data_IF_918464329990
#
_entry.id   IF_918464329990
#
_cell.length_a   1.000
_cell.length_b   1.000
_cell.length_c   1.000
_cell.angle_alpha   90.00
_cell.angle_beta   90.00
_cell.angle_gamma   90.00
#
_symmetry.space_group_name_H-M   'P 1'
#
loop_
_entity.id
_entity.type
_entity.pdbx_description
1 polymer ?
#
# COMPACT_ATOMS: atom_id res chain seq x y z
N UNK A 1 57.09 -31.47 -2.39
CA UNK A 1 56.07 -31.40 -0.89
C UNK A 1 56.21 -30.25 -0.21
N UNK A 2 55.04 -29.49 -0.70
CA UNK A 2 54.88 -28.35 0.48
C UNK A 2 53.02 -28.29 0.43
N UNK A 3 52.74 -27.98 1.82
CA UNK A 3 51.14 -27.88 2.04
C UNK A 3 51.07 -26.44 3.05
N UNK A 4 49.50 -26.60 1.75
CA UNK A 4 49.07 -25.36 2.50
C UNK A 4 48.11 -25.27 3.78
N UNK A 5 48.64 -24.39 4.86
CA UNK A 5 47.95 -23.90 5.79
C UNK A 5 46.49 -23.63 5.78
N UNK A 6 45.16 -24.31 5.85
CA UNK A 6 43.64 -24.07 5.79
C UNK A 6 43.87 -22.80 7.15
N UNK A 7 43.46 -22.05 7.07
CA UNK A 7 43.11 -20.86 7.79
C UNK A 7 41.78 -20.48 7.89
N UNK A 8 41.35 -21.31 8.68
CA UNK A 8 39.91 -21.41 9.15
C UNK A 8 39.44 -20.06 10.01
N UNK A 9 39.12 -18.81 9.33
CA UNK A 9 38.75 -17.33 9.63
C UNK A 9 36.89 -17.94 10.70
N UNK A 10 36.57 -17.56 11.89
CA UNK A 10 35.73 -17.74 12.23
C UNK A 10 35.16 -16.68 12.07
N UNK A 11 33.70 -16.28 11.77
CA UNK A 11 33.03 -15.39 11.11
C UNK A 11 32.76 -14.87 12.48
N UNK A 12 33.00 -13.70 12.36
CA UNK A 12 32.69 -12.29 13.34
C UNK A 12 30.99 -12.42 13.06
N UNK A 13 30.39 -12.52 12.36
CA UNK A 13 28.97 -11.87 11.71
C UNK A 13 28.04 -12.70 12.62
N UNK A 14 28.18 -13.55 13.54
CA UNK A 14 27.19 -14.26 14.68
C UNK A 14 27.23 -13.26 15.54
N UNK A 15 28.18 -13.00 16.04
CA UNK A 15 28.31 -11.76 17.38
C UNK A 15 27.55 -10.40 17.12
N UNK A 16 27.99 -9.78 16.24
CA UNK A 16 26.92 -8.78 15.94
C UNK A 16 25.32 -9.01 15.92
N UNK A 17 25.26 -9.94 14.93
CA UNK A 17 23.63 -10.64 15.37
C UNK A 17 22.79 -10.69 16.74
N UNK A 18 23.65 -11.03 17.75
CA UNK A 18 23.52 -10.76 19.17
C UNK A 18 23.33 -9.66 19.86
N UNK A 19 24.38 -8.49 19.35
CA UNK A 19 24.51 -7.58 20.03
C UNK A 19 23.98 -6.35 19.46
N UNK A 20 23.44 -6.22 18.04
CA UNK A 20 22.03 -5.87 17.49
C UNK A 20 21.15 -6.22 18.55
N UNK A 21 20.94 -7.84 18.23
CA UNK A 21 19.20 -7.92 18.90
C UNK A 21 19.11 -7.68 20.74
N UNK A 22 20.66 -6.96 20.87
CA UNK A 22 20.84 -6.59 22.50
C UNK A 22 19.97 -5.51 22.28
N UNK A 23 20.91 -4.64 21.42
CA UNK A 23 20.55 -3.30 20.77
C UNK A 23 19.07 -2.82 20.50
N UNK A 24 18.38 -3.63 19.81
CA UNK A 24 16.75 -3.61 19.32
C UNK A 24 16.31 -3.63 20.57
N UNK A 25 16.10 -4.46 21.43
CA UNK A 25 16.06 -4.88 23.01
C UNK A 25 15.34 -3.95 23.81
N UNK A 26 16.87 -3.29 24.29
CA UNK A 26 17.36 -2.21 24.92
C UNK A 26 16.84 -0.67 23.96
N UNK A 27 16.70 -0.45 23.18
CA UNK A 27 15.42 0.27 22.22
C UNK A 27 13.78 0.51 22.32
N UNK A 28 13.39 -0.80 22.24
CA UNK A 28 12.24 -0.84 22.66
C UNK A 28 11.55 -0.69 24.03
N UNK A 29 12.44 -1.40 25.11
CA UNK A 29 12.54 -1.33 26.23
C UNK A 29 12.12 0.02 26.01
N UNK A 30 13.63 0.94 26.55
CA UNK A 30 13.49 2.42 26.29
C UNK A 30 12.21 3.01 25.90
N UNK A 31 11.58 2.74 24.68
CA UNK A 31 10.56 2.93 24.19
C UNK A 31 9.40 2.68 24.99
N UNK A 32 9.25 1.71 25.51
CA UNK A 32 8.16 1.22 26.41
C UNK A 32 7.53 1.86 27.65
N UNK A 33 9.01 2.26 28.17
CA UNK A 33 9.37 2.97 29.46
C UNK A 33 8.97 4.42 29.17
N UNK A 34 9.40 4.87 28.09
CA UNK A 34 8.84 6.54 27.80
C UNK A 34 7.16 6.62 27.50
N UNK A 35 6.78 5.52 26.67
CA UNK A 35 5.14 5.44 26.42
C UNK A 35 4.69 5.39 28.01
N UNK A 36 4.85 4.37 28.72
CA UNK A 36 4.68 4.10 30.26
C UNK A 36 4.84 5.23 30.77
N UNK A 37 5.75 6.04 31.11
CA UNK A 37 5.71 7.54 31.34
C UNK A 37 5.11 8.49 31.07
N UNK A 38 4.38 8.57 29.84
CA UNK A 38 3.51 9.40 29.03
C UNK A 38 1.91 8.60 29.33
N UNK A 39 1.92 7.84 29.32
CA UNK A 39 0.65 7.16 29.78
C UNK A 39 0.37 7.98 31.51
N UNK A 40 1.79 6.91 32.51
CA UNK A 40 1.34 7.65 33.86
C UNK A 40 0.83 9.07 33.81
N UNK A 41 1.86 10.03 33.10
CA UNK A 41 1.29 11.37 33.08
C UNK A 41 0.13 11.57 32.58
N UNK A 42 -0.34 11.03 31.59
CA UNK A 42 -1.71 11.86 31.20
C UNK A 42 -2.47 10.89 32.15
N UNK A 43 -2.61 9.87 32.70
CA UNK A 43 -3.35 9.63 34.15
C UNK A 43 -3.37 10.21 35.60
N UNK A 44 -2.21 11.15 35.51
CA UNK A 44 -1.67 11.87 36.17
C UNK A 44 -3.08 12.86 36.34
N UNK A 45 -2.98 13.90 34.86
CA UNK A 45 -3.65 14.69 34.50
C UNK A 45 -4.75 14.85 34.88
N UNK A 46 -5.25 13.46 33.99
CA UNK A 46 -7.11 13.54 34.09
C UNK A 46 -7.90 12.64 35.30
N UNK A 47 -6.70 12.10 36.03
CA UNK A 47 -7.20 12.32 37.88
C UNK A 47 -7.17 13.46 38.80
N UNK A 48 -6.12 14.58 38.61
CA UNK A 48 -6.08 15.53 39.06
C UNK A 48 -7.09 16.75 38.43
N UNK A 49 -7.47 16.55 37.30
CA UNK A 49 -8.72 17.50 36.55
C UNK A 49 -9.99 16.89 37.24
N UNK A 50 -10.39 15.42 37.14
CA UNK A 50 -11.79 15.33 38.14
C UNK A 50 -11.47 15.80 39.53
N UNK A 51 -10.53 15.31 40.05
CA UNK A 51 -10.12 16.18 41.83
C UNK A 51 -10.53 17.39 41.90
N UNK A 52 -10.39 18.34 40.95
CA UNK A 52 -10.97 19.72 40.22
C UNK A 52 -12.01 20.23 40.43
N UNK A 53 -12.61 18.87 38.97
CA UNK A 53 -13.83 19.33 39.07
C UNK A 53 -14.89 19.18 40.25
N UNK A 54 -14.44 18.10 40.95
CA UNK A 54 -15.00 17.56 42.02
C UNK A 54 -14.86 18.32 42.97
N UNK A 55 -13.75 19.48 42.80
CA UNK A 55 -13.39 20.38 44.21
C UNK A 55 -14.84 21.97 44.23
N UNK A 56 -14.46 21.73 42.76
CA UNK A 56 -15.81 22.84 42.24
C UNK A 56 -17.17 22.39 41.93
N UNK A 57 -17.53 21.44 42.52
CA UNK A 57 -18.97 21.22 42.19
C UNK A 57 -19.71 21.08 43.95
N UNK A 58 -18.04 20.72 44.98
CA UNK A 58 -18.48 20.86 46.68
C UNK A 58 -18.43 21.79 46.99
N UNK A 59 -17.75 23.44 45.92
CA UNK A 59 -17.98 23.83 46.80
C UNK A 59 -19.18 24.79 46.27
N UNK A 60 -19.71 24.85 45.14
CA UNK A 60 -20.85 24.92 44.51
C UNK A 60 -21.82 24.55 45.18
N UNK A 61 -21.72 23.12 45.71
CA UNK A 61 -23.02 22.64 46.54
C UNK A 61 -22.83 23.53 48.23
N UNK A 62 -21.56 24.13 48.67
CA UNK A 62 -21.15 24.33 50.03
C UNK A 62 -22.21 25.96 49.94
N UNK A 63 -22.09 26.71 48.53
CA UNK A 63 -22.35 28.05 48.48
C UNK A 63 -24.07 27.86 48.61
N UNK A 64 -24.52 27.14 47.72
CA UNK A 64 -26.03 26.94 47.66
C UNK A 64 -26.94 26.68 49.44
N UNK A 65 -25.83 25.46 49.88
CA UNK A 65 -26.48 25.10 51.51
C UNK A 65 -26.14 26.26 52.63
N UNK A 66 -25.05 26.88 52.15
CA UNK A 66 -24.72 28.87 52.94
C UNK A 66 -26.25 29.59 52.89
N UNK A 67 -26.50 29.72 51.63
CA UNK A 67 -27.53 30.82 50.86
C UNK A 67 -28.59 29.79 51.97
N UNK A 68 -29.12 29.06 51.18
CA UNK A 68 -30.33 28.44 52.03
C UNK A 68 -30.19 28.46 53.29
N UNK A 69 -29.68 28.17 53.85
CA UNK A 69 -29.31 28.51 55.39
C UNK A 69 -29.44 29.96 56.07
N UNK A 70 -29.47 30.86 54.76
CA UNK A 70 -29.51 32.08 55.21
C UNK A 70 -30.99 32.65 55.02
N UNK A 71 -31.97 31.71 54.71
CA UNK A 71 -33.48 32.04 53.96
C UNK A 71 -34.63 31.89 54.80
N UNK A 72 -34.02 31.33 56.21
CA UNK A 72 -35.33 30.93 57.18
C UNK A 72 -36.08 31.98 57.34
N UNK A 73 -37.42 32.16 57.06
CA UNK A 73 -38.41 33.02 57.20
C UNK A 73 -38.90 33.42 59.29
N UNK A 74 -38.58 33.96 59.80
CA UNK A 74 -39.29 34.19 60.59
C UNK A 74 -40.50 34.34 61.33
N UNK A 75 -40.82 32.99 62.43
CA UNK A 75 -42.50 32.90 62.57
C UNK A 75 -42.74 33.93 63.49
N UNK A 76 -43.80 34.27 63.79
CA UNK A 76 -44.33 35.06 65.02
C UNK A 76 -44.45 34.30 66.29
N UNK A 77 -44.80 34.57 67.48
CA UNK A 77 -44.70 34.25 68.49
C UNK A 77 -46.30 34.07 68.93
N UNK A 78 -46.31 32.87 69.88
CA UNK A 78 -47.59 32.72 70.85
C UNK A 78 -46.87 32.42 71.74
N UNK A 79 -48.02 32.59 72.83
CA UNK A 79 -47.92 32.48 74.54
C UNK A 79 -47.99 31.07 75.64
N UNK A 80 -46.93 31.46 76.63
CA UNK A 80 -47.68 30.63 77.40
C UNK A 80 -47.06 28.85 77.25
N UNK A 81 -46.56 28.42 77.81
CA UNK A 81 -46.70 28.39 79.58
C UNK A 81 -45.82 27.22 80.43
N UNK A 82 -44.79 27.80 81.47
CA UNK A 82 -43.81 26.94 82.27
C UNK A 82 -43.05 26.00 82.10
N UNK A 83 -42.25 25.33 82.88
CA UNK A 83 -41.23 24.33 83.11
C UNK A 83 -40.23 24.36 82.91
N UNK A 84 -38.98 24.08 83.81
CA UNK A 84 -38.63 24.21 84.55
C UNK A 84 -37.08 23.66 85.04
N UNK A 85 -36.40 23.90 85.84
CA UNK A 85 -34.66 23.21 85.78
C UNK A 85 -33.83 22.65 85.06
N UNK A 86 -32.66 23.21 85.03
CA UNK A 86 -31.64 23.16 86.28
C UNK A 86 -30.07 23.31 85.86
N UNK A 87 -29.19 24.43 86.86
CA UNK A 87 -28.21 24.35 86.32
C UNK A 87 -27.04 24.74 85.49
N UNK A 88 -25.92 25.16 85.14
CA UNK A 88 -24.73 25.14 86.27
C UNK A 88 -23.64 25.74 85.67
N UNK A 89 -22.86 26.69 86.19
CA UNK A 89 -22.91 28.25 87.37
C UNK A 89 -21.64 28.90 86.47
N UNK A 90 -22.16 29.81 87.73
CA UNK A 90 -21.02 31.61 87.33
C UNK A 90 -19.85 31.48 87.23
N UNK A 91 -19.45 32.55 86.62
CA UNK A 91 -18.07 33.11 87.77
C UNK A 91 -18.34 34.97 87.22
N UNK A 92 -17.36 35.46 87.98
CA UNK A 92 -17.96 37.35 88.12
C UNK A 92 -17.04 38.31 88.93
N UNK A 93 -16.12 38.72 88.23
CA UNK A 93 -15.42 39.97 88.51
C UNK A 93 -15.29 41.16 87.39
N UNK A 94 -16.03 42.19 87.28
CA UNK A 94 -15.78 43.07 88.19
C UNK A 94 -14.59 43.87 88.61
N UNK A 95 -13.92 45.11 88.08
CA UNK A 95 -14.61 46.41 87.47
C UNK A 95 -13.25 47.66 88.09
N UNK A 96 -12.98 47.97 87.26
CA UNK A 96 -12.50 49.79 88.09
C UNK A 96 -13.16 51.10 86.89
N UNK A 97 -13.36 51.85 87.55
CA UNK A 97 -12.92 53.25 87.09
C UNK A 97 -13.18 53.47 85.84
N UNK A 98 -14.23 54.52 85.35
CA UNK A 98 -14.76 55.38 85.33
C UNK A 98 -13.88 57.15 85.97
N UNK A 99 -13.51 57.34 84.94
CA UNK A 99 -12.92 59.03 85.04
C UNK A 99 -13.51 59.70 83.37
N UNK A 100 -13.78 60.45 83.00
CA UNK A 100 -13.88 61.67 83.23
C UNK A 100 -15.06 62.54 82.80
N UNK A 101 -15.79 63.02 82.85
CA UNK A 101 -16.69 64.71 82.01
C UNK A 101 -17.38 64.26 81.07
N UNK A 102 -18.66 64.57 81.00
CA UNK A 102 -19.60 64.82 79.56
C UNK A 102 -18.77 66.10 79.48
N UNK A 103 -18.95 66.18 78.07
CA UNK A 103 -19.17 67.95 77.15
C UNK A 103 -19.48 67.52 75.75
N UNK A 104 -20.27 67.06 75.19
CA UNK A 104 -20.64 67.13 73.54
C UNK A 104 -21.64 66.32 73.42
N UNK A 105 -23.02 67.08 72.82
CA UNK A 105 -24.37 66.39 72.48
C UNK A 105 -24.05 66.08 71.17
N UNK A 106 -23.74 64.94 70.41
CA UNK A 106 -24.18 64.31 69.63
C UNK A 106 -24.64 62.63 69.44
N UNK A 107 -26.00 62.54 70.23
CA UNK A 107 -26.45 61.25 70.41
C UNK A 107 -26.91 60.35 68.76
N UNK A 108 -25.34 60.01 68.48
CA UNK A 108 -25.13 59.16 67.30
C UNK A 108 -25.62 58.09 67.71
N UNK A 109 -27.32 57.66 67.11
CA UNK A 109 -28.01 56.25 67.66
C UNK A 109 -27.52 55.17 67.72
N UNK A 110 -27.36 54.67 68.62
CA UNK A 110 -27.20 52.80 68.96
C UNK A 110 -27.42 52.35 67.57
N UNK A 111 -28.15 52.57 66.26
CA UNK A 111 -28.41 51.99 64.98
C UNK A 111 -27.36 52.58 64.04
N UNK A 112 -26.69 53.63 64.48
CA UNK A 112 -25.78 54.02 63.33
C UNK A 112 -24.25 53.02 63.68
N UNK A 113 -23.59 53.01 65.16
CA UNK A 113 -22.69 52.08 65.22
C UNK A 113 -22.90 50.44 64.45
N UNK A 114 -24.30 50.12 64.74
CA UNK A 114 -24.80 48.50 64.06
C UNK A 114 -24.75 48.83 62.54
N UNK A 115 -24.63 49.95 61.98
CA UNK A 115 -24.79 49.91 60.45
C UNK A 115 -23.45 49.66 59.93
N UNK A 116 -22.48 50.37 60.48
CA UNK A 116 -20.72 50.36 60.73
C UNK A 116 -20.16 49.27 60.74
N UNK A 117 -20.97 48.61 61.70
CA UNK A 117 -20.24 47.13 62.19
C UNK A 117 -20.89 46.28 61.08
N UNK A 118 -22.17 46.53 60.26
CA UNK A 118 -22.85 45.42 59.39
C UNK A 118 -21.89 46.15 57.64
N UNK A 119 -21.47 47.51 58.02
CA UNK A 119 -20.46 47.38 56.41
C UNK A 119 -19.56 46.34 56.72
N UNK A 120 -18.36 46.91 57.66
CA UNK A 120 -17.58 46.19 58.07
C UNK A 120 -17.74 44.80 57.71
N UNK A 121 -18.65 44.03 58.69
CA UNK A 121 -19.00 42.55 58.25
C UNK A 121 -19.11 42.02 56.58
N UNK A 122 -19.74 42.81 55.76
CA UNK A 122 -20.33 42.72 54.88
C UNK A 122 -18.87 43.30 53.71
N UNK A 123 -18.29 44.15 54.24
CA UNK A 123 -16.92 44.08 53.64
C UNK A 123 -15.75 42.73 53.57
N UNK A 124 -15.54 42.22 54.47
CA UNK A 124 -15.16 41.70 55.07
C UNK A 124 -15.80 40.23 54.49
N UNK A 125 -16.83 40.04 54.46
CA UNK A 125 -17.13 38.88 53.57
C UNK A 125 -17.26 38.93 52.28
N UNK A 126 -17.14 40.08 51.30
CA UNK A 126 -17.05 40.24 50.48
C UNK A 126 -15.32 40.12 49.62
N UNK A 127 -14.62 40.79 50.92
CA UNK A 127 -13.19 40.44 50.59
C UNK A 127 -12.89 38.79 51.35
N UNK A 128 -13.54 38.07 51.93
CA UNK A 128 -13.62 36.50 51.96
C UNK A 128 -13.87 35.92 50.53
N UNK A 129 -15.08 36.40 50.01
CA UNK A 129 -15.21 35.55 48.80
C UNK A 129 -14.34 35.81 47.71
N UNK A 130 -13.64 36.95 47.17
CA UNK A 130 -12.71 37.37 46.68
C UNK A 130 -11.33 36.52 46.68
N UNK A 131 -11.29 36.54 47.51
CA UNK A 131 -9.58 35.54 48.39
C UNK A 131 -10.06 34.34 48.34
N UNK A 132 -11.05 34.07 48.09
CA UNK A 132 -11.42 32.39 48.29
C UNK A 132 -11.36 31.95 46.32
N UNK A 133 -11.93 33.17 45.81
CA UNK A 133 -11.97 33.01 43.94
C UNK A 133 -10.78 33.01 43.73
N UNK A 134 -10.13 34.22 44.02
CA UNK A 134 -8.06 34.16 43.72
C UNK A 134 -7.74 33.10 44.21
N UNK A 135 -7.77 32.14 45.06
CA UNK A 135 -7.13 30.98 45.24
C UNK A 135 -7.71 29.89 44.24
N UNK A 136 -8.97 29.97 43.74
CA UNK A 136 -9.26 28.89 42.90
C UNK A 136 -8.21 29.53 41.57
N UNK A 137 -8.49 30.51 41.08
CA UNK A 137 -7.80 31.26 39.93
C UNK A 137 -6.21 30.59 39.75
N UNK A 138 -5.82 30.70 41.21
CA UNK A 138 -4.25 31.14 41.32
C UNK A 138 -3.49 29.47 41.07
N UNK A 139 -4.87 28.72 41.71
CA UNK A 139 -5.24 26.94 41.61
C UNK A 139 -5.09 26.73 40.16
N UNK A 140 -6.10 26.67 39.64
CA UNK A 140 -6.40 26.57 37.74
C UNK A 140 -4.84 26.91 37.35
N UNK A 141 -4.53 28.10 37.40
CA UNK A 141 -3.08 28.17 36.24
C UNK A 141 -2.30 27.90 36.77
N UNK A 142 -2.13 27.16 38.21
CA UNK A 142 -0.85 26.73 38.15
C UNK A 142 -1.10 25.35 37.35
N UNK A 143 -2.46 24.77 37.07
CA UNK A 143 -2.78 23.27 36.37
C UNK A 143 -2.49 23.78 34.94
N UNK A 144 -2.99 24.86 34.53
CA UNK A 144 -2.48 25.44 32.96
C UNK A 144 -0.92 25.30 32.89
N UNK A 145 -0.57 25.71 33.84
CA UNK A 145 1.28 25.95 33.47
C UNK A 145 1.86 24.88 33.93
N UNK A 146 1.51 23.66 34.36
CA UNK A 146 2.26 22.12 34.75
C UNK A 146 2.09 21.59 33.14
N UNK A 147 0.53 21.59 32.90
CA UNK A 147 -0.24 21.33 31.75
C UNK A 147 0.96 21.79 30.86
N UNK A 148 1.06 22.98 30.70
CA UNK A 148 2.54 23.64 29.27
C UNK A 148 3.30 23.23 29.33
N UNK A 149 3.62 22.84 30.58
CA UNK A 149 5.27 22.08 30.17
C UNK A 149 5.10 21.01 29.74
N UNK A 150 3.92 19.90 30.44
CA UNK A 150 4.58 18.78 30.26
C UNK A 150 3.91 18.40 29.17
N UNK A 151 3.15 19.37 28.11
CA UNK A 151 2.89 19.01 26.62
C UNK A 151 4.45 19.58 26.46
N UNK A 152 5.28 20.86 26.29
CA UNK A 152 6.25 20.78 26.09
C UNK A 152 7.60 20.19 25.85
N UNK A 153 7.43 19.26 27.55
CA UNK A 153 8.46 18.37 26.89
C UNK A 153 7.72 16.75 25.90
N UNK A 154 7.09 16.69 25.89
CA UNK A 154 6.15 16.00 24.49
C UNK A 154 7.05 16.08 23.32
N UNK A 155 6.79 17.90 23.28
CA UNK A 155 6.93 18.34 21.82
C UNK A 155 8.73 18.01 21.30
N UNK A 156 9.12 18.41 23.17
CA UNK A 156 10.79 18.60 22.66
C UNK A 156 11.40 16.37 22.43
N UNK A 157 10.34 16.06 23.31
CA UNK A 157 10.97 14.25 23.21
C UNK A 157 10.67 14.15 21.27
N UNK A 158 9.63 14.61 21.44
CA UNK A 158 8.88 14.20 19.77
C UNK A 158 9.86 14.80 18.56
N UNK A 159 10.26 16.01 18.75
CA UNK A 159 11.01 16.94 17.90
C UNK A 159 12.74 16.32 18.18
N UNK A 160 13.19 15.33 19.04
CA UNK A 160 14.11 14.35 19.62
C UNK A 160 14.38 13.54 18.25
N UNK A 161 13.24 12.81 18.44
CA UNK A 161 13.16 11.71 17.95
C UNK A 161 12.98 12.01 16.24
N UNK A 162 12.15 12.85 15.94
CA UNK A 162 12.00 13.34 14.22
C UNK A 162 13.67 13.19 13.89
N UNK A 163 14.28 14.11 14.77
CA UNK A 163 15.67 14.25 14.57
C UNK A 163 16.85 12.83 14.54
N UNK A 164 16.29 11.94 14.92
CA UNK A 164 17.09 10.68 14.78
C UNK A 164 16.86 10.07 13.90
N UNK A 165 15.28 9.73 13.41
CA UNK A 165 14.47 9.32 12.41
C UNK A 165 15.28 9.91 10.95
N UNK A 166 15.46 11.10 11.13
CA UNK A 166 16.11 11.55 9.40
C UNK A 166 17.22 11.62 9.26
N UNK A 167 18.57 11.11 10.58
CA UNK A 167 19.58 10.68 9.90
C UNK A 167 19.57 9.64 9.97
N UNK A 168 18.98 8.34 10.23
CA UNK A 168 18.68 7.31 10.22
C UNK A 168 18.51 6.82 8.47
N UNK A 169 17.14 7.39 8.23
CA UNK A 169 16.93 7.85 7.07
C UNK A 169 17.82 8.11 5.86
N UNK A 170 18.59 9.52 6.17
CA UNK A 170 19.88 9.73 5.42
C UNK A 170 20.89 9.06 4.99
N UNK A 171 21.42 7.88 6.27
CA UNK A 171 22.14 6.50 6.30
C UNK A 171 21.64 5.68 5.14
N UNK A 172 20.33 5.41 5.22
CA UNK A 172 19.96 4.19 4.61
C UNK A 172 20.29 4.63 3.13
N UNK A 173 19.86 5.99 2.67
CA UNK A 173 19.81 6.23 1.33
C UNK A 173 21.21 6.27 1.07
N UNK A 174 22.22 6.83 1.80
CA UNK A 174 23.62 7.34 1.25
C UNK A 174 23.86 5.35 0.73
N UNK A 175 23.36 4.64 2.06
CA UNK A 175 24.10 3.07 1.28
C UNK A 175 23.85 2.66 0.25
N UNK A 176 21.89 2.86 -0.11
CA UNK A 176 21.18 2.80 -1.32
C UNK A 176 21.83 3.17 -2.55
N UNK A 177 22.37 4.18 -2.29
CA UNK A 177 23.21 5.01 -3.69
C UNK A 177 24.35 4.51 -3.55
N UNK A 178 25.39 4.06 -3.23
CA UNK A 178 26.40 3.11 -3.12
C UNK A 178 26.78 2.07 -3.51
N UNK A 179 25.32 1.34 -3.15
CA UNK A 179 24.79 -0.34 -4.54
C UNK A 179 24.48 -0.44 -5.47
N UNK A 180 23.28 1.26 -5.33
CA UNK A 180 22.77 1.58 -7.03
C UNK A 180 24.19 1.59 -7.84
N UNK A 181 24.82 2.16 -7.34
CA UNK A 181 26.31 2.76 -8.15
C UNK A 181 27.01 1.47 -8.65
N UNK A 182 27.55 0.71 -7.53
CA UNK A 182 27.71 -0.40 -8.02
C UNK A 182 26.89 -1.51 -8.97
N UNK A 183 25.58 -2.04 -8.59
CA UNK A 183 25.13 -2.46 -9.68
C UNK A 183 24.62 -1.47 -11.30
N UNK A 184 25.06 -0.25 -11.05
CA UNK A 184 25.08 0.51 -12.49
C UNK A 184 26.79 0.43 -13.12
N UNK A 185 27.56 0.01 -12.10
CA UNK A 185 28.68 -0.36 -12.67
C UNK A 185 29.04 -1.47 -13.28
N UNK A 186 28.35 -2.37 -12.43
CA UNK A 186 28.02 -4.35 -12.84
C UNK A 186 27.86 -4.15 -14.14
N UNK A 187 26.34 -3.73 -14.46
CA UNK A 187 25.51 -4.10 -15.19
C UNK A 187 26.53 -3.32 -16.77
N UNK A 188 26.71 -2.24 -16.75
CA UNK A 188 27.31 -1.44 -17.75
C UNK A 188 29.25 -2.54 -17.92
N UNK A 189 29.34 -3.34 -16.87
CA UNK A 189 30.76 -3.95 -17.85
C UNK A 189 30.10 -5.37 -18.09
N UNK A 190 28.56 -5.85 -17.57
CA UNK A 190 27.73 -6.84 -18.32
C UNK A 190 27.38 -6.67 -19.60
N UNK A 191 26.76 -5.34 -19.88
CA UNK A 191 26.12 -5.26 -21.56
C UNK A 191 28.18 -4.87 -22.50
N UNK A 192 29.05 -4.46 -22.22
CA UNK A 192 29.98 -4.74 -22.83
C UNK A 192 31.00 -5.74 -23.01
N UNK A 193 30.34 -7.11 -21.62
CA UNK A 193 30.83 -8.13 -21.58
C UNK A 193 29.82 -8.92 -22.71
N UNK A 194 29.03 -8.65 -22.83
CA UNK A 194 27.97 -9.65 -24.02
C UNK A 194 27.88 -8.83 -25.63
N UNK A 195 28.36 -7.56 -25.60
CA UNK A 195 28.23 -6.20 -26.77
C UNK A 195 29.82 -7.21 -27.60
N UNK A 196 31.24 -7.24 -26.28
CA UNK A 196 32.48 -8.04 -27.08
C UNK A 196 32.17 -9.51 -27.60
N UNK A 197 31.18 -10.07 -26.94
CA UNK A 197 30.97 -11.52 -27.13
C UNK A 197 30.03 -11.82 -29.01
N UNK A 198 29.29 -10.55 -29.13
CA UNK A 198 28.06 -10.46 -29.84
C UNK A 198 29.04 -10.56 -31.06
N UNK A 199 30.01 -9.35 -30.97
CA UNK A 199 30.61 -8.84 -31.83
C UNK A 199 31.68 -10.35 -32.32
N UNK A 200 32.07 -11.34 -31.51
CA UNK A 200 33.00 -11.80 -31.77
C UNK A 200 32.26 -13.19 -32.54
N UNK A 201 30.82 -13.25 -32.16
CA UNK A 201 30.00 -14.28 -32.83
C UNK A 201 30.12 -13.54 -34.47
N UNK A 202 29.61 -12.50 -34.52
CA UNK A 202 29.33 -12.09 -36.18
C UNK A 202 30.75 -11.66 -36.73
N UNK A 203 32.14 -11.93 -36.18
CA UNK A 203 33.64 -11.63 -36.84
C UNK A 203 33.72 -13.18 -37.53
N UNK A 204 33.17 -14.43 -36.60
CA UNK A 204 32.99 -15.62 -36.60
C UNK A 204 32.06 -15.95 -38.11
N UNK A 205 31.17 -15.29 -38.26
CA UNK A 205 30.12 -15.57 -39.70
C UNK A 205 29.09 -16.39 -38.52
N UNK A 206 28.61 -16.28 -37.31
CA UNK A 206 27.81 -17.37 -36.96
C UNK A 206 26.70 -16.30 -36.33
N UNK A 207 25.86 -16.84 -36.59
CA UNK A 207 24.30 -16.21 -36.15
C UNK A 207 23.77 -17.14 -35.17
N UNK A 208 22.74 -16.29 -34.23
CA UNK A 208 22.05 -17.26 -33.63
C UNK A 208 20.45 -17.78 -34.01
N UNK A 209 19.95 -18.92 -34.28
CA UNK A 209 19.04 -19.45 -34.77
C UNK A 209 18.00 -20.22 -33.35
N UNK A 210 16.82 -19.96 -33.24
CA UNK A 210 15.80 -20.20 -32.04
C UNK A 210 15.64 -18.95 -30.76
N UNK A 211 16.38 -18.08 -31.22
CA UNK A 211 16.44 -16.76 -30.13
C UNK A 211 15.44 -16.04 -30.16
N UNK A 212 14.43 -15.97 -31.36
CA UNK A 212 13.43 -15.31 -31.06
C UNK A 212 11.82 -15.88 -30.64
N UNK A 213 12.19 -17.11 -30.02
CA UNK A 213 11.34 -17.80 -29.48
C UNK A 213 11.32 -17.58 -28.14
N UNK A 214 12.96 -16.67 -27.80
CA UNK A 214 12.96 -16.02 -25.77
C UNK A 214 12.31 -14.82 -25.83
N UNK A 215 11.86 -14.14 -26.92
CA UNK A 215 11.70 -12.90 -26.79
C UNK A 215 9.94 -12.71 -26.77
N UNK A 216 9.50 -13.22 -27.77
CA UNK A 216 8.26 -14.16 -28.02
C UNK A 216 7.76 -14.28 -26.60
N UNK A 217 7.78 -14.29 -25.43
CA UNK A 217 7.06 -14.74 -24.29
C UNK A 217 6.25 -13.54 -23.72
N UNK A 218 4.87 -13.79 -23.87
CA UNK A 218 3.72 -12.72 -23.40
C UNK A 218 4.13 -11.87 -21.97
N UNK A 219 4.34 -10.77 -23.11
CA UNK A 219 4.82 -9.47 -21.88
C UNK A 219 3.69 -8.58 -21.12
N UNK A 220 3.06 -9.49 -20.38
CA UNK A 220 1.94 -8.97 -19.49
C UNK A 220 2.33 -8.66 -18.45
N UNK A 221 3.19 -7.43 -18.25
CA UNK A 221 3.49 -7.22 -17.47
C UNK A 221 2.52 -5.53 -16.62
N UNK A 222 1.45 -5.44 -17.57
CA UNK A 222 0.11 -4.51 -17.17
C UNK A 222 -0.59 -4.31 -15.92
N UNK A 223 0.28 -4.51 -14.97
CA UNK A 223 -0.22 -4.55 -13.69
C UNK A 223 0.91 -4.58 -12.42
N UNK A 224 1.38 -2.94 -12.26
CA UNK A 224 2.16 -2.70 -11.36
C UNK A 224 1.40 -1.19 -11.13
N UNK A 225 0.03 -0.89 -11.19
CA UNK A 225 -0.55 0.37 -10.99
C UNK A 225 -0.41 0.97 -9.43
N UNK A 226 0.64 1.04 -8.14
CA UNK A 226 0.69 2.32 -6.70
C UNK A 226 -0.37 1.91 -6.19
N UNK A 227 0.40 1.00 -4.84
CA UNK A 227 0.05 0.75 -3.69
C UNK A 227 1.39 0.71 -2.84
N UNK A 228 1.14 1.11 -1.59
CA UNK A 228 2.01 1.68 -0.40
C UNK A 228 2.40 0.71 0.31
N UNK A 229 4.10 0.73 0.64
CA UNK A 229 4.68 0.70 1.79
C UNK A 229 4.25 -0.01 2.86
N UNK A 230 5.08 -1.65 2.83
CA UNK A 230 5.48 -1.73 3.75
C UNK A 230 6.84 -3.36 3.67
N UNK A 231 7.78 -3.55 4.16
CA UNK A 231 8.62 -4.70 4.49
C UNK A 231 9.55 -4.86 2.71
N UNK A 232 10.76 -5.11 3.41
CA UNK A 232 11.60 -6.11 2.28
C UNK A 232 11.72 -7.62 2.06
N UNK A 233 10.27 -8.18 1.74
CA UNK A 233 10.42 -9.80 1.42
C UNK A 233 11.09 -10.37 0.50
N UNK A 234 12.31 -10.07 0.59
CA UNK A 234 13.02 -11.51 -0.17
C UNK A 234 13.05 -11.65 -1.72
N UNK A 235 13.10 -11.22 -2.69
CA UNK A 235 13.32 -11.67 -3.79
C UNK A 235 13.41 -13.00 -4.29
N UNK A 236 12.39 -13.73 -4.39
CA UNK A 236 12.39 -15.06 -4.52
C UNK A 236 12.92 -15.29 -6.30
N UNK A 237 14.01 -15.61 -6.68
CA UNK A 237 14.44 -15.67 -7.92
C UNK A 237 13.55 -16.75 -8.39
N UNK A 238 12.59 -16.38 -9.50
CA UNK A 238 11.72 -17.37 -9.64
C UNK A 238 12.40 -18.64 -10.99
N UNK A 239 12.14 -19.60 -10.50
CA UNK A 239 12.62 -20.70 -11.25
C UNK A 239 13.25 -20.40 -12.91
N UNK A 240 13.97 -20.55 -13.32
CA UNK A 240 14.36 -19.64 -14.37
C UNK A 240 13.80 -21.27 -15.18
N UNK A 241 12.66 -20.07 -16.54
CA UNK A 241 12.02 -21.32 -16.99
C UNK A 241 13.04 -21.76 -18.16
N UNK A 242 12.62 -22.99 -18.76
CA UNK A 242 13.25 -23.73 -19.68
C UNK A 242 13.86 -22.63 -20.65
N UNK A 243 14.88 -22.19 -20.80
CA UNK A 243 15.30 -21.32 -22.28
C UNK A 243 14.87 -21.92 -23.01
N UNK A 244 14.01 -21.42 -24.58
CA UNK A 244 14.25 -22.33 -25.16
C UNK A 244 16.14 -22.19 -25.81
N UNK A 245 16.37 -23.83 -26.74
CA UNK A 245 17.18 -23.95 -26.70
C UNK A 245 17.85 -23.00 -28.11
N UNK A 246 18.39 -22.17 -27.95
CA UNK A 246 18.86 -21.19 -29.30
C UNK A 246 20.10 -21.79 -29.51
N UNK A 247 20.45 -22.00 -30.88
CA UNK A 247 22.04 -22.73 -31.69
C UNK A 247 22.81 -21.68 -32.11
N UNK A 248 24.16 -21.70 -32.27
CA UNK A 248 25.04 -21.01 -33.19
C UNK A 248 24.99 -21.78 -34.29
N UNK A 249 24.83 -20.95 -35.30
CA UNK A 249 25.39 -21.77 -36.62
C UNK A 249 25.49 -20.72 -37.66
N UNK A 250 26.73 -21.38 -39.00
CA UNK A 250 26.76 -20.48 -39.77
C UNK A 250 25.84 -19.82 -40.41
N UNK A 251 26.17 -18.31 -41.28
CA UNK A 251 24.66 -17.47 -41.94
C UNK A 251 24.00 -18.33 -42.86
N UNK A 252 25.23 -19.07 -43.59
CA UNK A 252 24.41 -20.01 -44.59
C UNK A 252 24.06 -21.40 -44.29
N UNK A 253 24.11 -22.16 -43.15
CA UNK A 253 23.16 -22.61 -42.42
C UNK A 253 22.09 -21.61 -41.98
N UNK A 254 21.82 -20.69 -41.47
CA UNK A 254 20.96 -19.58 -41.33
C UNK A 254 19.43 -19.64 -42.30
N UNK A 255 20.24 -19.52 -43.53
CA UNK A 255 19.62 -18.72 -44.64
C UNK A 255 19.49 -20.50 -45.32
N UNK A 256 19.77 -21.66 -45.13
CA UNK A 256 19.16 -22.84 -45.18
C UNK A 256 17.85 -23.09 -44.59
N UNK A 257 18.24 -23.12 -43.33
CA UNK A 257 16.95 -22.99 -42.36
C UNK A 257 15.78 -22.46 -42.67
N UNK A 258 15.79 -21.52 -42.92
CA UNK A 258 15.00 -20.53 -43.16
C UNK A 258 14.02 -20.94 -44.25
N UNK A 259 14.69 -21.38 -45.40
CA UNK A 259 13.84 -22.61 -46.58
C UNK A 259 13.25 -23.44 -46.29
N UNK A 260 13.06 -24.01 -45.03
CA UNK A 260 12.80 -25.16 -44.14
C UNK A 260 11.37 -24.72 -44.05
N UNK A 261 10.57 -23.64 -43.91
CA UNK A 261 9.78 -22.78 -43.52
C UNK A 261 9.87 -22.74 -42.48
N UNK A 262 8.74 -22.10 -41.34
CA UNK A 262 8.33 -21.34 -40.05
C UNK A 262 8.51 -22.80 -38.74
N UNK A 263 8.96 -22.62 -37.98
CA UNK A 263 9.03 -24.03 -36.68
C UNK A 263 10.42 -23.52 -35.75
N UNK A 264 10.46 -24.29 -34.88
CA UNK A 264 11.59 -24.62 -33.95
C UNK A 264 12.99 -25.12 -34.78
N UNK A 265 14.06 -25.18 -34.51
CA UNK A 265 14.99 -25.65 -35.38
C UNK A 265 14.65 -27.12 -35.63
N UNK A 266 14.47 -28.01 -34.36
CA UNK A 266 13.95 -29.23 -34.83
C UNK A 266 13.03 -29.60 -35.66
N UNK A 267 12.19 -28.40 -35.84
CA UNK A 267 11.22 -28.82 -36.82
C UNK A 267 11.73 -28.39 -38.07
N UNK A 268 12.59 -27.72 -38.30
CA UNK A 268 13.00 -27.67 -39.56
C UNK A 268 14.36 -28.71 -39.86
N UNK A 269 14.91 -28.94 -38.99
CA UNK A 269 16.05 -29.74 -39.25
C UNK A 269 15.29 -31.29 -39.57
N UNK A 270 14.16 -31.73 -38.96
CA UNK A 270 13.30 -33.03 -39.40
C UNK A 270 12.87 -32.80 -40.62
N UNK A 271 12.05 -31.47 -41.32
CA UNK A 271 11.88 -31.41 -42.45
C UNK A 271 12.96 -31.77 -43.88
N UNK A 272 13.80 -31.17 -43.37
CA UNK A 272 15.34 -31.37 -44.35
C UNK A 272 15.53 -32.87 -43.91
N UNK A 273 15.51 -33.75 -43.18
CA UNK A 273 15.68 -34.76 -43.00
C UNK A 273 15.13 -36.25 -44.17
N UNK A 274 13.39 -35.26 -43.80
CA UNK A 274 12.42 -36.12 -44.99
C UNK A 274 12.34 -35.79 -45.99
N UNK A 275 12.83 -34.51 -46.64
CA UNK A 275 12.79 -34.27 -47.58
C UNK A 275 13.94 -34.98 -48.49
N UNK A 276 14.91 -35.10 -47.84
CA UNK A 276 16.35 -35.72 -48.26
C UNK A 276 16.47 -37.05 -48.27
N UNK A 277 15.02 -38.01 -47.61
CA UNK A 277 14.86 -39.24 -47.32
C UNK A 277 14.10 -39.70 -48.50
N UNK A 278 13.26 -38.63 -48.87
CA UNK A 278 12.13 -38.44 -50.11
C UNK A 278 12.68 -38.62 -51.45
N UNK A 279 13.59 -37.63 -51.78
CA UNK A 279 14.70 -37.92 -52.49
C UNK A 279 15.35 -38.63 -53.13
N UNK A 280 16.06 -39.57 -51.66
CA UNK A 280 17.39 -40.75 -51.53
C UNK A 280 15.97 -41.92 -52.46
N UNK A 281 14.72 -42.43 -51.77
CA UNK A 281 14.35 -42.93 -52.43
C UNK A 281 13.29 -42.71 -53.59
N UNK A 282 13.53 -41.62 -53.88
CA UNK A 282 12.96 -41.59 -55.82
C UNK A 282 14.02 -42.12 -56.20
N UNK A 283 15.13 -41.49 -56.14
CA UNK A 283 16.52 -41.86 -57.00
C UNK A 283 17.03 -43.59 -56.84
N UNK A 284 16.51 -44.00 -55.77
CA UNK A 284 16.45 -45.46 -55.45
C UNK A 284 15.21 -45.97 -56.15
N UNK A 285 14.18 -45.76 -56.75
CA UNK A 285 13.36 -46.12 -57.29
C UNK A 285 13.60 -45.87 -58.78
N UNK A 286 14.22 -44.56 -59.28
CA UNK A 286 14.52 -44.27 -60.87
C UNK A 286 15.86 -45.03 -61.20
N UNK A 287 16.56 -45.56 -60.42
CA UNK A 287 17.75 -46.34 -60.52
C UNK A 287 17.29 -48.06 -60.67
N UNK A 288 16.23 -48.61 -59.94
CA UNK A 288 15.18 -49.55 -60.11
C UNK A 288 14.50 -49.52 -61.43
N UNK A 289 14.07 -48.59 -61.66
CA UNK A 289 12.99 -48.60 -63.21
C UNK A 289 13.84 -48.63 -64.13
N UNK A 290 14.97 -48.09 -64.44
CA UNK A 290 16.16 -48.03 -65.44
C UNK A 290 16.79 -49.22 -65.80
N UNK A 291 16.81 -50.23 -64.44
CA UNK A 291 17.20 -51.39 -64.54
C UNK A 291 16.30 -52.48 -65.28
N UNK A 292 15.06 -52.06 -64.52
CA UNK A 292 13.88 -53.05 -65.12
C UNK A 292 13.70 -52.78 -66.41
N UNK A 293 13.91 -51.63 -67.49
CA UNK A 293 13.42 -50.63 -68.66
C UNK A 293 14.80 -51.62 -69.44
N UNK A 294 16.19 -51.66 -69.04
CA UNK A 294 17.21 -51.65 -69.68
C UNK A 294 17.13 -53.28 -69.72
N UNK A 295 16.61 -54.39 -68.97
CA UNK A 295 16.01 -55.40 -68.81
C UNK A 295 15.06 -55.72 -69.75
N UNK A 296 13.72 -55.40 -69.54
CA UNK A 296 12.78 -55.27 -70.82
C UNK A 296 13.01 -55.08 -72.38
N UNK A 297 14.43 -54.27 -72.38
CA UNK A 297 14.17 -53.66 -73.52
C UNK A 297 14.99 -55.35 -74.68
N UNK A 298 16.30 -55.48 -73.26
CA UNK A 298 17.03 -56.55 -73.74
C UNK A 298 16.31 -58.20 -74.08
N UNK A 299 15.06 -57.69 -73.45
CA UNK A 299 13.84 -59.39 -73.41
C UNK A 299 13.13 -58.94 -74.88
N UNK A 300 12.91 -57.50 -75.24
CA UNK A 300 12.37 -57.43 -76.18
C UNK A 300 13.32 -57.36 -77.67
N UNK A 301 14.38 -57.37 -77.33
CA UNK A 301 15.27 -57.56 -79.10
C UNK A 301 15.51 -59.21 -78.64
N UNK A 302 15.46 -60.02 -77.87
CA UNK A 302 15.61 -61.19 -77.89
C UNK A 302 13.29 -61.96 -78.09
N UNK A 303 12.42 -61.46 -78.10
CA UNK A 303 10.92 -62.06 -78.21
C UNK A 303 10.97 -61.38 -79.83
N UNK A 304 11.84 -60.34 -80.25
CA UNK A 304 11.31 -59.40 -81.35
C UNK A 304 12.18 -60.49 -82.40
N UNK A 305 13.16 -60.79 -82.09
CA UNK A 305 13.60 -62.64 -83.20
C UNK A 305 13.35 -63.48 -83.10
N UNK A 306 12.18 -64.02 -82.15
CA UNK A 306 11.52 -65.40 -81.88
C UNK A 306 9.84 -65.53 -82.27
N UNK A 307 9.51 -64.34 -81.70
CA UNK A 307 7.79 -64.88 -82.02
C UNK A 307 7.45 -63.72 -82.49
N UNK A 308 6.53 -64.09 -84.00
CA UNK A 308 5.41 -63.07 -84.40
C UNK A 308 4.36 -62.87 -83.61
N UNK A 309 2.79 -61.70 -84.00
CA UNK A 309 2.29 -61.63 -83.21
C UNK A 309 1.18 -62.37 -82.67
N UNK A 310 0.78 -63.26 -81.89
CA UNK A 310 -0.24 -64.21 -81.35
C UNK A 310 -1.42 -63.60 -80.73
N UNK A 311 -2.56 -63.36 -81.25
CA UNK A 311 -4.27 -63.35 -81.14
C UNK A 311 -4.66 -63.48 -79.74
N UNK A 312 -4.00 -62.90 -78.65
CA UNK A 312 -4.87 -62.59 -77.58
C UNK A 312 -4.26 -60.62 -76.81
N UNK A 313 -5.33 -59.88 -77.58
CA UNK A 313 -5.50 -58.68 -78.17
C UNK A 313 -4.69 -58.09 -76.68
N UNK A 314 -4.06 -56.99 -76.92
CA UNK A 314 -4.09 -55.76 -75.86
C UNK A 314 -4.83 -55.02 -75.36
N UNK A 315 -5.85 -55.20 -76.33
CA UNK A 315 -7.39 -54.65 -75.72
C UNK A 315 -7.73 -54.68 -74.66
N UNK A 316 -7.85 -56.29 -74.21
CA UNK A 316 -7.99 -56.73 -73.17
C UNK A 316 -7.21 -55.96 -71.58
N UNK A 317 -5.96 -55.74 -72.25
CA UNK A 317 -5.28 -55.21 -70.48
C UNK A 317 -5.81 -53.66 -70.80
N UNK A 318 -5.49 -53.18 -71.43
CA UNK A 318 -6.03 -51.63 -71.53
C UNK A 318 -7.78 -51.59 -70.89
N UNK A 319 -8.43 -52.14 -71.36
CA UNK A 319 -9.60 -52.32 -70.50
C UNK A 319 -9.58 -52.63 -69.17
N UNK A 320 -8.51 -53.65 -68.93
CA UNK A 320 -8.17 -53.74 -66.96
C UNK A 320 -7.73 -51.99 -66.66
N UNK A 321 -6.41 -51.80 -67.07
CA UNK A 321 -6.45 -50.27 -66.70
C UNK A 321 -6.82 -49.16 -66.93
N UNK A 322 -7.94 -49.21 -68.08
CA UNK A 322 -9.32 -48.08 -67.62
C UNK A 322 -9.86 -48.35 -66.60
N UNK A 323 -10.07 -49.68 -66.23
CA UNK A 323 -11.29 -49.93 -64.78
C UNK A 323 -10.63 -49.61 -63.76
N UNK A 324 -9.60 -49.68 -63.69
CA UNK A 324 -8.67 -49.62 -62.14
C UNK A 324 -8.49 -47.97 -62.31
N UNK A 325 -7.96 -47.47 -63.54
CA UNK A 325 -7.83 -45.80 -63.81
C UNK A 325 -9.52 -45.20 -63.17
N UNK A 326 -10.06 -45.87 -63.66
CA UNK A 326 -11.58 -45.55 -62.96
C UNK A 326 -12.10 -45.58 -61.80
N UNK A 327 -11.57 -46.56 -61.09
CA UNK A 327 -11.87 -46.66 -59.90
C UNK A 327 -11.27 -45.75 -59.12
N UNK A 328 -9.89 -45.57 -59.29
CA UNK A 328 -8.90 -44.52 -58.76
C UNK A 328 -9.41 -42.62 -58.76
N UNK A 329 -10.10 -42.89 -59.96
CA UNK A 329 -10.72 -41.57 -60.33
C UNK A 329 -11.76 -41.33 -59.23
N UNK A 330 -12.89 -42.15 -59.09
CA UNK A 330 -13.73 -42.44 -58.32
C UNK A 330 -13.38 -42.37 -56.54
N UNK A 331 -12.78 -42.69 -56.06
CA UNK A 331 -11.83 -42.57 -55.21
C UNK A 331 -11.55 -41.56 -54.42
N UNK A 332 -11.09 -40.79 -55.59
CA UNK A 332 -10.15 -39.38 -55.48
C UNK A 332 -11.32 -38.21 -55.77
N UNK A 333 -12.48 -38.76 -56.08
CA UNK A 333 -14.35 -37.69 -56.36
C UNK A 333 -14.30 -38.00 -54.56
N UNK A 334 -14.41 -38.95 -54.26
CA UNK A 334 -15.12 -38.96 -52.85
C UNK A 334 -14.26 -38.86 -51.52
N UNK A 335 -12.75 -38.99 -52.13
CA UNK A 335 -12.21 -37.55 -50.96
C UNK A 335 -12.31 -36.33 -51.22
N UNK A 336 -12.05 -35.82 -51.82
CA UNK A 336 -12.48 -34.48 -52.84
C UNK A 336 -13.96 -33.49 -52.00
N UNK A 337 -15.13 -34.84 -52.16
CA UNK A 337 -16.20 -34.30 -52.09
C UNK A 337 -16.52 -34.15 -50.32
N UNK A 338 -15.65 -35.25 -49.41
CA UNK A 338 -15.44 -35.10 -48.30
C UNK A 338 -14.59 -33.89 -47.70
N UNK A 339 -13.63 -33.50 -48.56
CA UNK A 339 -12.84 -32.40 -47.86
C UNK A 339 -13.58 -30.83 -48.20
N UNK A 340 -14.19 -31.06 -49.39
CA UNK A 340 -15.41 -29.98 -48.95
C UNK A 340 -15.99 -29.75 -48.15
N UNK A 341 -16.89 -31.10 -47.96
CA UNK A 341 -17.73 -30.67 -46.70
C UNK A 341 -16.83 -30.18 -45.43
N UNK A 342 -15.61 -30.95 -45.25
CA UNK A 342 -14.92 -30.18 -44.07
C UNK A 342 -14.88 -28.84 -43.88
N UNK A 343 -14.44 -28.65 -45.07
CA UNK A 343 -14.45 -27.27 -45.62
C UNK A 343 -15.00 -25.91 -45.09
N UNK A 344 -16.37 -26.71 -46.01
CA UNK A 344 -17.36 -25.96 -45.49
C UNK A 344 -17.70 -25.82 -44.13
N UNK A 345 -17.65 -26.71 -43.35
CA UNK A 345 -17.94 -27.00 -42.00
C UNK A 345 -16.91 -26.28 -40.80
N UNK A 346 -15.58 -25.93 -41.71
CA UNK A 346 -14.89 -25.33 -41.18
C UNK A 346 -14.82 -23.31 -41.26
N UNK A 347 -15.59 -22.93 -42.54
CA UNK A 347 -15.83 -21.70 -43.13
C UNK A 347 -16.73 -21.40 -41.90
N UNK A 348 -17.72 -21.75 -41.99
CA UNK A 348 -19.07 -22.00 -41.06
C UNK A 348 -18.64 -21.84 -39.45
N UNK A 349 -17.76 -22.22 -38.96
CA UNK A 349 -16.89 -22.36 -37.60
C UNK A 349 -16.34 -20.58 -37.41
N UNK A 350 -15.46 -20.39 -38.49
CA UNK A 350 -14.41 -19.11 -38.69
C UNK A 350 -16.04 -17.92 -39.01
N UNK A 351 -16.42 -18.08 -39.34
CA UNK A 351 -18.01 -17.02 -39.33
C UNK A 351 -18.37 -16.94 -38.45
N UNK A 352 -18.31 -17.94 -37.55
CA UNK A 352 -18.81 -17.89 -36.29
C UNK A 352 -17.63 -17.04 -35.23
N UNK A 353 -16.85 -17.57 -35.45
CA UNK A 353 -15.51 -17.17 -34.40
C UNK A 353 -15.52 -15.29 -34.83
N UNK A 354 -15.44 -15.14 -36.11
CA UNK A 354 -15.08 -13.86 -36.77
C UNK A 354 -16.03 -13.15 -36.03
N UNK A 355 -17.62 -13.34 -36.18
CA UNK A 355 -18.87 -12.70 -35.31
C UNK A 355 -18.60 -12.73 -33.88
N UNK A 356 -17.95 -13.33 -33.11
CA UNK A 356 -17.86 -13.39 -31.52
C UNK A 356 -16.43 -12.27 -31.72
N UNK A 357 -15.18 -12.58 -32.00
CA UNK A 357 -14.37 -11.09 -31.88
C UNK A 357 -14.44 -9.80 -32.47
N UNK A 358 -15.74 -9.82 -33.02
CA UNK A 358 -16.04 -8.41 -33.66
C UNK A 358 -16.25 -7.89 -32.29
N UNK A 359 -17.63 -8.32 -31.92
CA UNK A 359 -18.31 -8.33 -30.85
C UNK A 359 -17.67 -8.22 -29.39
N UNK A 360 -16.50 -8.89 -28.85
CA UNK A 360 -15.62 -8.52 -27.98
C UNK A 360 -15.16 -7.59 -28.29
N UNK A 361 -14.27 -6.74 -29.43
CA UNK A 361 -13.90 -5.81 -29.59
C UNK A 361 -14.69 -4.37 -29.20
N UNK A 362 -15.80 -4.81 -29.89
CA UNK A 362 -16.98 -4.06 -29.40
C UNK A 362 -17.41 -3.67 -28.27
N UNK A 363 -17.25 -4.47 -26.74
CA UNK A 363 -17.52 -4.43 -25.48
C UNK A 363 -16.28 -3.97 -25.12
N UNK A 364 -15.29 -3.93 -25.67
CA UNK A 364 -13.91 -3.57 -24.94
C UNK A 364 -13.44 -2.38 -25.16
N UNK A 365 -13.65 -1.61 -26.15
CA UNK A 365 -13.64 -0.46 -26.65
C UNK A 365 -14.99 0.55 -26.10
N UNK A 366 -16.14 0.11 -25.53
CA UNK A 366 -17.04 0.63 -24.65
C UNK A 366 -16.76 0.17 -23.24
N UNK A 367 -15.88 -0.37 -22.82
CA UNK A 367 -15.37 -0.42 -21.61
C UNK A 367 -13.98 0.32 -21.45
N UNK A 368 -13.51 0.60 -22.56
CA UNK A 368 -12.42 1.46 -22.23
C UNK A 368 -12.73 3.06 -22.21
N UNK A 369 -13.54 3.71 -23.01
CA UNK A 369 -14.40 4.95 -22.58
C UNK A 369 -14.91 5.28 -21.56
N UNK A 370 -15.63 3.84 -21.26
CA UNK A 370 -16.31 4.40 -19.79
C UNK A 370 -14.77 4.29 -18.10
N UNK A 371 -14.30 3.55 -18.84
CA UNK A 371 -12.96 3.96 -17.88
C UNK A 371 -12.19 4.88 -17.42
N UNK A 372 -12.58 6.04 -19.06
CA UNK A 372 -11.75 7.27 -19.07
C UNK A 372 -13.07 8.47 -18.64
N UNK A 373 -14.20 7.71 -18.99
CA UNK A 373 -14.91 8.95 -18.23
C UNK A 373 -14.88 8.81 -16.67
N UNK A 374 -14.71 7.44 -16.02
CA UNK A 374 -14.77 7.23 -14.43
C UNK A 374 -13.21 7.91 -14.05
N UNK A 375 -12.24 7.93 -15.16
CA UNK A 375 -11.42 8.67 -14.42
C UNK A 375 -11.34 10.16 -14.52
N UNK A 376 -11.82 10.77 -15.41
CA UNK A 376 -12.70 12.22 -15.59
C UNK A 376 -13.34 12.30 -14.10
N UNK A 377 -14.08 11.70 -14.36
CA UNK A 377 -15.17 12.64 -12.62
C UNK A 377 -14.49 12.22 -11.08
N UNK A 378 -12.99 10.86 -11.29
CA UNK A 378 -12.43 10.69 -10.30
C UNK A 378 -12.10 12.04 -9.98
N UNK A 379 -10.91 12.59 -11.45
CA UNK A 379 -10.33 13.41 -11.23
C UNK A 379 -11.32 14.76 -11.38
N UNK A 380 -12.33 15.02 -11.32
CA UNK A 380 -13.91 16.01 -10.98
C UNK A 380 -14.26 16.43 -9.47
N UNK A 381 -14.54 14.92 -8.88
CA UNK A 381 -14.95 15.10 -7.57
C UNK A 381 -13.46 15.16 -6.76
N UNK A 382 -12.74 14.90 -6.86
CA UNK A 382 -11.04 15.08 -6.37
C UNK A 382 -10.72 16.33 -6.12
N UNK A 383 -10.80 17.54 -7.20
CA UNK A 383 -11.31 19.11 -7.32
C UNK A 383 -12.31 19.42 -6.20
N UNK A 384 -13.65 19.29 -6.27
CA UNK A 384 -14.51 19.47 -5.78
C UNK A 384 -14.63 19.02 -4.34
N UNK A 385 -13.73 18.18 -3.75
CA UNK A 385 -13.70 17.57 -2.27
C UNK A 385 -12.43 18.75 -1.76
N UNK A 386 -11.47 18.78 -2.58
CA UNK A 386 -10.76 20.01 -2.03
C UNK A 386 -10.76 21.55 -1.79
N UNK A 387 -11.93 21.68 -3.03
CA UNK A 387 -12.85 23.24 -2.46
C UNK A 387 -13.39 23.08 -1.47
N UNK A 388 -13.91 22.28 -1.11
CA UNK A 388 -14.87 22.10 -0.01
C UNK A 388 -14.27 21.66 1.12
N UNK A 389 -13.20 21.18 1.27
CA UNK A 389 -12.05 21.23 2.30
C UNK A 389 -11.61 23.01 2.59
N UNK A 390 -11.13 23.42 1.53
CA UNK A 390 -10.95 25.15 1.74
C UNK A 390 -12.14 25.67 2.40
N UNK A 391 -13.29 25.20 1.94
CA UNK A 391 -14.09 25.79 2.46
C UNK A 391 -14.63 25.48 4.10
N UNK A 392 -14.31 24.55 4.29
CA UNK A 392 -14.42 24.11 5.58
C UNK A 392 -13.47 24.74 6.70
N UNK A 393 -12.36 25.00 5.79
CA UNK A 393 -11.28 25.99 6.58
C UNK A 393 -11.48 27.35 6.90
N UNK A 394 -11.95 28.19 5.54
CA UNK A 394 -12.57 29.23 5.59
C UNK A 394 -13.49 29.85 6.69
N UNK A 395 -14.53 29.17 6.81
CA UNK A 395 -15.44 28.81 7.99
C UNK A 395 -15.17 28.42 9.28
N UNK A 396 -14.19 27.83 9.34
CA UNK A 396 -13.63 27.32 10.78
C UNK A 396 -12.86 28.71 11.23
N UNK A 397 -12.30 29.06 10.48
CA UNK A 397 -11.23 30.21 10.74
C UNK A 397 -12.25 31.91 10.87
N UNK A 398 -13.28 32.23 10.09
CA UNK A 398 -14.11 33.05 10.18
C UNK A 398 -14.96 33.16 11.44
N UNK A 399 -15.38 31.46 11.71
CA UNK A 399 -16.40 30.98 13.10
C UNK A 399 -15.22 31.43 14.36
N UNK A 400 -14.14 30.30 14.30
CA UNK A 400 -13.09 30.97 15.49
C UNK A 400 -12.54 32.83 15.30
N UNK A 401 -12.75 33.67 14.63
CA UNK A 401 -13.21 34.73 14.79
C UNK A 401 -14.74 35.13 15.94
N UNK A 402 -15.50 34.70 14.90
CA UNK A 402 -16.51 35.06 15.39
C UNK A 402 -16.84 35.05 16.74
N UNK A 403 -16.46 33.82 17.19
CA UNK A 403 -16.19 33.50 18.35
C UNK A 403 -15.03 34.06 19.38
N UNK A 404 -14.48 34.59 19.09
CA UNK A 404 -13.68 35.71 20.17
C UNK A 404 -13.89 37.14 19.86
N UNK A 405 -14.86 37.45 18.76
CA UNK A 405 -15.65 39.00 19.13
C UNK A 405 -16.82 38.65 20.33
N UNK A 406 -17.66 37.05 20.22
CA UNK A 406 -18.80 37.03 21.07
C UNK A 406 -18.31 36.92 22.70
N UNK A 407 -16.88 36.22 22.72
CA UNK A 407 -16.69 36.34 24.16
C UNK A 407 -15.44 37.66 24.60
N UNK A 408 -15.12 38.18 23.81
CA UNK A 408 -15.22 39.99 24.12
C UNK A 408 -16.45 40.62 24.27
N UNK A 409 -17.18 40.49 24.02
CA UNK A 409 -18.14 40.80 24.36
C UNK A 409 -19.36 40.37 25.40
N UNK A 410 -19.13 39.04 25.76
CA UNK A 410 -19.78 38.95 26.84
C UNK A 410 -18.80 39.01 28.27
N UNK A 411 -17.26 39.35 28.23
CA UNK A 411 -16.06 39.83 29.20
C UNK A 411 -16.63 41.33 29.50
N UNK A 412 -16.86 42.63 28.31
CA UNK A 412 -17.54 43.55 28.52
C UNK A 412 -18.37 43.88 29.24
N UNK A 413 -19.65 42.90 28.75
CA UNK A 413 -21.29 43.09 29.68
C UNK A 413 -21.28 42.75 30.75
N UNK A 414 -19.78 41.89 31.23
CA UNK A 414 -19.84 41.32 32.54
C UNK A 414 -19.52 42.37 33.28
N UNK A 415 -18.14 42.98 32.87
CA UNK A 415 -17.51 44.23 33.51
C UNK A 415 -18.50 45.40 33.33
N UNK A 416 -19.34 44.93 32.88
CA UNK A 416 -20.56 46.73 33.00
C UNK A 416 -21.67 46.34 34.30
N UNK A 417 -21.52 45.22 34.88
CA UNK A 417 -21.98 44.75 36.29
C UNK A 417 -21.68 44.63 37.23
#
# INVERSE_FOLDING_TARGET
>A
MATPTSGRRRGATKLYSSEDHQLDQIAKEAEARLAQRRQARAEARAIRLRELEKQARENDEQLDRHYDSSSEPVRPVRTSREGRTSSFVSSSSFSSSRRSSEDSTEALDGRDFRHQLQEVEESFRKAMISNAQLDNERTALAYHVDTLKDDMEEMAENYLQVQRDFREKARALDQLIRDFRKLKEENAFLEESLKQRDELIEDHGLVLVGAAELLNGDGDSSSAGSSSRSSPEKLVLVPKAQAAKAALVSQEAAQLLDQAGDGSLDVRLKRFAQEKQELQDEINRLRLDLSEEREKVARMEQISLVHGPQTNGPEMRLMEVQREANKQVDDYKYKLRKAEQENMTLQSSVARLETQVSRFKTTMEEAEKLEDELKADKRKLQREHREALARIEELETANKHLQKRIDKLKSARNALK
#
